data_IF_486842024787
#
_entry.id   IF_486842024787
#
_cell.length_a   1.000
_cell.length_b   1.000
_cell.length_c   1.000
_cell.angle_alpha   90.00
_cell.angle_beta   90.00
_cell.angle_gamma   90.00
#
_symmetry.space_group_name_H-M   'P 1'
#
loop_
_entity.id
_entity.type
_entity.pdbx_description
1 polymer ?
#
# COMPACT_ATOMS: atom_id res chain seq x y z
N UNK A 1 15.96 1.21 -17.76
CA UNK A 1 15.70 0.06 -18.81
C UNK A 1 14.97 -0.39 -18.13
N UNK A 2 13.31 -0.93 -18.94
CA UNK A 2 12.63 -1.77 -18.19
C UNK A 2 12.84 -3.31 -18.71
N UNK A 3 13.24 -3.75 -18.05
CA UNK A 3 13.39 -4.84 -18.62
C UNK A 3 12.72 -6.66 -18.16
N UNK A 4 11.31 -5.89 -17.62
CA UNK A 4 9.70 -6.77 -17.70
C UNK A 4 9.05 -6.35 -16.52
N UNK A 5 7.97 -7.24 -16.68
CA UNK A 5 6.42 -6.68 -16.09
C UNK A 5 6.48 -7.95 -14.88
N UNK A 6 6.05 -7.35 -13.87
CA UNK A 6 5.38 -8.39 -12.23
C UNK A 6 4.31 -8.60 -12.37
N UNK A 7 4.46 -9.58 -11.57
CA UNK A 7 2.85 -9.75 -11.07
C UNK A 7 2.42 -9.38 -9.89
N UNK A 8 1.09 -9.12 -9.81
CA UNK A 8 0.49 -8.42 -8.72
C UNK A 8 -0.75 -9.04 -8.16
N UNK A 9 -1.16 -8.75 -7.16
CA UNK A 9 -3.00 -8.73 -6.78
C UNK A 9 -3.45 -8.39 -8.16
N UNK A 10 -4.86 -8.81 -8.27
CA UNK A 10 -5.85 -8.22 -9.35
C UNK A 10 -5.89 -6.93 -9.21
N UNK A 11 -5.78 -5.91 -10.05
CA UNK A 11 -6.54 -4.42 -9.76
C UNK A 11 -5.31 -3.79 -8.19
N UNK A 12 -4.35 -4.81 -8.03
CA UNK A 12 -3.93 -4.32 -6.49
C UNK A 12 -4.87 -4.53 -5.35
N UNK A 13 -5.69 -5.15 -5.56
CA UNK A 13 -6.60 -5.64 -4.25
C UNK A 13 -6.54 -7.00 -4.15
N UNK A 14 -5.34 -7.01 -2.65
CA UNK A 14 -4.97 -8.35 -2.11
C UNK A 14 -4.07 -7.83 -1.34
N UNK A 15 -3.72 -8.97 -0.16
CA UNK A 15 -2.40 -8.39 0.64
C UNK A 15 -1.02 -10.19 0.47
N UNK A 16 -1.30 -10.70 0.01
CA UNK A 16 -0.81 -11.80 -0.24
C UNK A 16 -0.22 -12.63 -1.74
N UNK A 17 -0.60 -11.75 -2.72
CA UNK A 17 -0.79 -12.09 -3.77
C UNK A 17 -0.94 -13.38 -4.71
N UNK A 18 -1.91 -13.66 -3.70
CA UNK A 18 -3.05 -14.96 -4.06
C UNK A 18 -4.26 -14.70 -5.19
N UNK A 19 -4.55 -13.51 -5.37
CA UNK A 19 -5.57 -12.79 -6.39
C UNK A 19 -5.20 -13.07 -7.64
N UNK A 20 -4.19 -13.06 -8.41
CA UNK A 20 -3.77 -12.68 -9.69
C UNK A 20 -4.13 -13.88 -10.69
N UNK A 21 -4.72 -13.42 -11.69
CA UNK A 21 -4.81 -14.30 -12.93
C UNK A 21 -4.16 -15.37 -13.32
N UNK A 22 -2.56 -14.89 -13.22
CA UNK A 22 -1.49 -15.50 -13.68
C UNK A 22 -0.86 -16.44 -12.35
N UNK A 23 -1.89 -16.75 -11.41
CA UNK A 23 -1.67 -17.35 -10.11
C UNK A 23 -0.68 -16.86 -9.40
N UNK A 24 -0.41 -17.25 -8.09
CA UNK A 24 0.32 -17.10 -6.80
C UNK A 24 1.61 -16.63 -7.61
N UNK A 25 1.99 -15.48 -6.68
CA UNK A 25 4.19 -15.80 -6.46
C UNK A 25 4.20 -16.18 -5.30
N UNK A 26 5.69 -16.87 -5.37
CA UNK A 26 5.79 -17.28 -4.13
C UNK A 26 6.76 -16.99 -3.70
N UNK A 27 7.23 -16.63 -2.61
CA UNK A 27 8.03 -16.40 -1.78
C UNK A 27 9.58 -16.91 -1.82
N UNK A 28 10.47 -16.03 -2.42
CA UNK A 28 11.47 -16.83 -2.21
C UNK A 28 12.59 -16.51 -0.93
N UNK A 29 12.50 -16.16 -0.06
CA UNK A 29 13.31 -16.02 1.16
C UNK A 29 12.50 -17.54 2.12
N UNK A 30 11.51 -18.04 1.60
CA UNK A 30 10.44 -19.26 2.56
C UNK A 30 9.91 -20.35 1.49
N UNK A 31 9.98 -21.23 1.31
CA UNK A 31 8.85 -21.85 0.74
C UNK A 31 7.71 -22.46 1.07
N UNK A 32 6.63 -21.92 0.68
CA UNK A 32 5.01 -22.35 0.66
C UNK A 32 5.03 -20.66 1.76
N UNK A 33 5.19 -19.93 1.80
CA UNK A 33 5.16 -18.57 2.70
C UNK A 33 4.75 -17.70 1.00
N UNK A 34 3.73 -16.91 1.17
CA UNK A 34 3.04 -15.20 1.01
C UNK A 34 4.39 -14.41 0.34
N UNK A 35 4.45 -14.18 -0.42
CA UNK A 35 5.60 -12.76 -0.40
C UNK A 35 4.53 -11.54 0.24
N UNK A 36 3.69 -11.72 0.76
CA UNK A 36 2.77 -10.25 0.86
C UNK A 36 2.41 -9.60 -0.58
N UNK A 37 1.30 -8.90 -0.42
CA UNK A 37 0.68 -8.12 -1.85
C UNK A 37 0.54 -7.14 -1.13
N UNK A 38 -0.24 -5.88 -2.00
CA UNK A 38 -0.18 -6.64 -3.55
C UNK A 38 1.03 -6.43 -4.76
N UNK A 39 1.70 -5.71 -4.18
CA UNK A 39 3.12 -6.07 -5.37
C UNK A 39 4.14 -7.17 -4.97
N UNK A 40 3.45 -7.88 -4.69
CA UNK A 40 4.48 -9.36 -4.40
C UNK A 40 5.42 -9.88 -5.72
N UNK A 41 4.94 -9.80 -6.92
CA UNK A 41 5.78 -10.13 -7.90
C UNK A 41 7.19 -9.02 -7.70
N UNK A 42 7.16 -7.64 -7.39
CA UNK A 42 7.90 -6.98 -7.29
C UNK A 42 9.14 -7.10 -6.35
N UNK A 43 8.54 -7.71 -5.11
CA UNK A 43 9.20 -7.67 -4.01
C UNK A 43 9.94 -9.36 -3.93
N UNK A 44 9.37 -10.20 -4.34
CA UNK A 44 9.85 -11.56 -4.86
C UNK A 44 10.75 -11.56 -5.59
N UNK A 45 10.88 -10.56 -6.97
CA UNK A 45 11.95 -10.48 -8.06
C UNK A 45 13.13 -9.84 -7.43
N UNK A 46 13.39 -8.91 -6.26
CA UNK A 46 14.05 -8.41 -5.31
C UNK A 46 14.90 -9.26 -4.99
N UNK A 47 14.15 -10.25 -4.30
CA UNK A 47 14.21 -11.22 -3.07
C UNK A 47 15.24 -12.49 -3.75
N UNK A 48 14.53 -12.54 -4.61
CA UNK A 48 15.04 -13.75 -5.25
C UNK A 48 16.87 -13.01 -6.16
N UNK A 49 17.18 -11.76 -6.11
CA UNK A 49 18.06 -11.29 -6.63
C UNK A 49 17.99 -11.27 -8.70
N UNK A 50 16.74 -11.18 -9.09
CA UNK A 50 16.31 -11.01 -10.65
C UNK A 50 16.50 -9.72 -11.10
N UNK A 51 16.38 -8.72 -10.36
CA UNK A 51 16.53 -7.57 -10.80
C UNK A 51 17.08 -5.93 -9.39
N UNK A 52 17.93 -5.14 -10.00
CA UNK A 52 18.12 -4.51 -9.09
C UNK A 52 17.13 -3.20 -8.21
N UNK A 53 16.38 -3.21 -9.13
CA UNK A 53 14.90 -2.24 -8.69
C UNK A 53 13.88 -2.72 -9.13
N UNK A 54 12.64 -2.29 -8.35
CA UNK A 54 11.24 -3.03 -9.08
C UNK A 54 10.65 -1.41 -8.76
N UNK A 55 9.38 -1.49 -9.13
CA UNK A 55 8.41 -0.29 -9.11
C UNK A 55 7.29 -1.52 -8.53
N UNK A 56 6.78 -0.48 -7.37
CA UNK A 56 5.22 -1.40 -6.57
C UNK A 56 3.97 -0.39 -6.94
N UNK A 57 2.68 -0.14 -6.01
CA UNK A 57 1.69 0.22 -5.72
C UNK A 57 1.65 0.41 -4.53
N UNK A 58 1.22 1.70 -3.55
CA UNK A 58 0.80 1.28 -2.25
C UNK A 58 -0.94 1.94 -2.70
N UNK A 59 -1.61 1.34 -1.76
CA UNK A 59 -2.98 1.96 -1.28
C UNK A 59 -2.98 1.68 0.06
N UNK A 60 -2.68 0.45 0.56
CA UNK A 60 -2.93 0.61 2.31
C UNK A 60 -1.74 -0.65 2.79
N UNK A 61 -0.98 -0.77 1.76
CA UNK A 61 0.54 -1.44 2.21
C UNK A 61 0.75 -2.20 1.29
N UNK A 62 0.78 -2.21 0.37
CA UNK A 62 0.58 -3.26 -1.14
C UNK A 62 2.04 -3.05 -1.09
N UNK A 63 3.07 -2.17 -0.90
CA UNK A 63 4.92 -1.74 -1.22
C UNK A 63 5.53 -2.18 -0.11
N UNK A 64 4.92 -1.47 1.63
CA UNK A 64 5.39 -1.92 2.72
C UNK A 64 5.37 -3.25 3.26
N UNK A 65 4.37 -3.81 2.94
CA UNK A 65 4.17 -5.39 3.09
C UNK A 65 5.14 -6.24 2.74
N UNK A 66 5.00 -6.27 1.35
CA UNK A 66 5.54 -7.32 0.82
C UNK A 66 6.82 -7.05 0.49
N UNK A 67 7.26 -5.90 1.01
CA UNK A 67 8.81 -5.70 0.99
C UNK A 67 9.31 -5.61 2.53
N UNK A 68 8.51 -6.13 3.54
CA UNK A 68 8.35 -6.51 4.83
C UNK A 68 8.83 -7.98 5.03
N UNK A 69 7.37 -8.65 4.27
CA UNK A 69 7.64 -10.14 4.31
C UNK A 69 8.88 -10.83 3.06
N UNK A 70 9.50 -10.10 2.57
CA UNK A 70 10.50 -10.83 1.33
C UNK A 70 12.24 -10.09 2.00
N UNK A 71 12.48 -9.18 2.87
CA UNK A 71 13.66 -8.29 3.64
C UNK A 71 14.41 -7.75 2.32
N UNK A 72 13.36 -6.85 1.71
CA UNK A 72 13.32 -5.94 1.11
C UNK A 72 12.95 -4.46 1.19
N UNK A 73 13.39 -3.37 0.56
CA UNK A 73 12.94 -1.91 0.72
C UNK A 73 12.23 -1.70 0.08
N UNK A 74 11.35 -0.96 0.70
CA UNK A 74 9.95 -0.71 -0.10
C UNK A 74 9.58 0.89 0.13
N UNK A 75 9.35 1.79 -0.09
CA UNK A 75 9.03 2.92 -0.21
C UNK A 75 7.83 3.61 -0.54
N UNK A 76 6.36 3.61 -0.10
CA UNK A 76 5.70 4.57 -0.27
C UNK A 76 5.94 6.29 -0.14
N UNK A 77 5.72 6.89 -0.82
CA UNK A 77 6.13 8.03 -1.17
C UNK A 77 5.04 8.76 -0.69
N UNK A 78 5.05 10.24 -0.36
CA UNK A 78 3.76 11.48 -0.44
C UNK A 78 2.72 11.46 -1.47
N UNK A 79 1.66 11.22 -1.42
CA UNK A 79 0.44 10.89 -2.29
C UNK A 79 1.00 12.32 -2.95
N UNK A 80 0.98 12.01 -4.37
CA UNK A 80 1.25 13.12 -5.42
C UNK A 80 2.74 13.12 -5.75
N UNK A 81 3.79 12.28 -4.91
CA UNK A 81 5.08 12.72 -5.77
C UNK A 81 5.50 11.93 -6.48
N UNK A 82 4.74 10.99 -6.75
CA UNK A 82 5.08 10.17 -8.07
C UNK A 82 3.66 10.15 -9.02
N UNK A 83 4.59 10.12 -10.27
CA UNK A 83 3.19 10.20 -11.53
C UNK A 83 2.19 9.16 -11.20
N UNK A 84 0.89 8.78 -11.10
CA UNK A 84 0.37 8.02 -11.73
C UNK A 84 -0.03 7.45 -12.63
N UNK A 85 0.32 7.90 -13.81
CA UNK A 85 -0.01 8.82 -15.32
C UNK A 85 0.57 6.95 -15.79
N UNK A 86 -0.56 6.44 -16.49
CA UNK A 86 -0.66 4.96 -17.21
C UNK A 86 -0.84 4.04 -16.14
N UNK A 87 -1.40 4.18 -14.30
CA UNK A 87 -1.48 3.51 -13.62
C UNK A 87 -2.74 2.98 -13.43
N UNK A 88 -3.51 1.86 -13.42
CA UNK A 88 -5.31 1.42 -13.08
C UNK A 88 -5.51 1.46 -11.82
N UNK A 89 -5.90 2.54 -12.14
CA UNK A 89 -6.69 2.98 -10.42
C UNK A 89 -8.05 1.98 -9.57
N UNK A 90 -6.82 1.94 -8.75
CA UNK A 90 -8.19 1.46 -7.40
C UNK A 90 -8.70 1.96 -6.40
N UNK A 91 -7.77 3.18 -5.82
CA UNK A 91 -8.45 4.28 -4.99
C UNK A 91 -7.49 5.50 -4.86
N UNK A 92 -8.63 6.15 -5.57
CA UNK A 92 -7.47 7.63 -6.31
C UNK A 92 -6.99 8.50 -5.47
N UNK A 93 -7.80 8.49 -3.95
CA UNK A 93 -7.29 9.19 -2.98
C UNK A 93 -6.12 8.88 -2.09
N UNK A 94 -5.93 7.58 -2.46
CA UNK A 94 -4.90 6.61 -1.54
C UNK A 94 -3.50 5.94 -2.53
N UNK A 95 -4.14 5.48 -3.90
CA UNK A 95 -2.92 4.78 -4.53
C UNK A 95 -1.87 5.56 -4.97
N UNK A 96 -0.79 5.23 -4.53
CA UNK A 96 0.99 5.55 -4.96
C UNK A 96 1.69 4.67 -5.32
N UNK A 97 2.30 4.63 -6.35
CA UNK A 97 3.42 4.45 -7.29
C UNK A 97 4.85 4.75 -6.13
N UNK A 98 5.83 3.56 -5.83
CA UNK A 98 6.27 3.82 -5.51
C UNK A 98 8.11 2.62 -5.53
N UNK A 99 9.14 2.65 -5.18
CA UNK A 99 10.36 2.11 -5.68
C UNK A 99 10.49 0.94 -4.14
N UNK A 100 11.00 -0.18 -4.76
CA UNK A 100 11.64 -1.23 -4.25
C UNK A 100 13.19 -1.25 -4.51
N UNK A 101 13.89 -1.75 -4.09
CA UNK A 101 14.67 -1.99 -3.68
C UNK A 101 15.63 -2.94 -2.74
N UNK A 102 16.89 -3.29 -2.80
CA UNK A 102 17.70 -4.08 -1.78
C UNK A 102 18.16 -3.06 -0.30
N UNK A 103 18.59 -2.00 -1.18
CA UNK A 103 18.83 -1.04 0.18
C UNK A 103 18.04 0.15 0.37
N UNK A 104 18.66 1.36 0.86
CA UNK A 104 18.02 2.55 0.84
C UNK A 104 18.57 3.38 0.15
N UNK A 105 19.77 3.25 -0.18
CA UNK A 105 20.31 4.11 -0.97
C UNK A 105 19.97 4.19 -2.69
N UNK A 106 19.65 2.69 -2.94
CA UNK A 106 18.97 2.59 -4.42
C UNK A 106 17.65 3.51 -4.29
N UNK A 107 17.01 3.20 -3.13
CA UNK A 107 15.50 3.13 -2.75
C UNK A 107 15.42 4.97 -3.15
N UNK A 108 16.26 5.93 -2.49
CA UNK A 108 16.70 7.10 -2.29
C UNK A 108 16.96 7.53 -3.66
N UNK A 109 17.79 6.31 -4.49
CA UNK A 109 17.89 7.15 -6.27
C UNK A 109 16.33 6.34 -6.91
N UNK A 110 16.29 5.85 -6.75
CA UNK A 110 14.77 5.35 -7.68
C UNK A 110 13.92 6.30 -7.20
N UNK A 111 13.63 6.92 -6.26
CA UNK A 111 12.93 7.88 -5.64
C UNK A 111 13.04 9.45 -6.06
N UNK A 112 14.41 9.40 -6.20
CA UNK A 112 14.74 11.02 -6.70
C UNK A 112 14.57 10.89 -8.47
N UNK A 113 14.25 9.73 -9.02
CA UNK A 113 14.57 9.78 -10.51
C UNK A 113 12.75 9.86 -10.44
N UNK A 114 11.66 8.86 -9.72
CA UNK A 114 10.82 9.18 -10.00
C UNK A 114 9.77 10.22 -9.73
N UNK A 115 10.22 11.11 -8.52
CA UNK A 115 9.68 12.06 -7.92
C UNK A 115 9.50 12.96 -8.62
N UNK A 116 9.03 13.00 -9.65
CA UNK A 116 8.86 13.96 -11.21
C UNK A 116 7.82 14.50 -11.13
N UNK A 117 7.31 15.94 -11.33
CA UNK A 117 5.91 16.37 -11.77
C UNK A 117 5.83 16.43 -13.31
N UNK A 118 4.60 15.59 -13.61
CA UNK A 118 4.07 15.32 -14.39
C UNK A 118 2.53 15.40 -14.76
N UNK A 119 2.30 16.45 -15.55
CA UNK A 119 1.26 17.56 -16.35
C UNK A 119 -0.15 16.45 -16.33
N UNK A 120 0.37 15.50 -16.50
CA UNK A 120 -0.93 13.81 -17.23
C UNK A 120 -0.84 13.15 -16.07
N UNK A 121 -0.67 13.78 -15.16
CA UNK A 121 -1.10 13.20 -13.99
C UNK A 121 -1.88 14.46 -13.04
N UNK A 122 -3.04 14.68 -12.81
CA UNK A 122 -3.66 15.71 -11.95
C UNK A 122 -3.47 15.73 -10.10
N UNK A 123 -2.85 14.87 -10.05
CA UNK A 123 -2.72 14.86 -8.74
C UNK A 123 -0.63 14.77 -8.41
N UNK A 124 -0.60 14.78 -9.56
CA UNK A 124 0.75 15.05 -9.28
C UNK A 124 1.34 16.52 -8.61
N UNK A 125 2.31 16.43 -8.24
CA UNK A 125 2.50 18.02 -7.12
C UNK A 125 3.87 18.36 -7.46
N UNK A 126 4.06 19.69 -8.05
CA UNK A 126 5.51 20.11 -8.57
C UNK A 126 5.72 20.93 -6.88
N UNK A 127 6.76 20.19 -6.17
CA UNK A 127 7.50 20.30 -5.27
C UNK A 127 8.61 20.44 -5.57
N UNK A 128 9.68 21.15 -4.70
CA UNK A 128 11.23 21.21 -4.41
C UNK A 128 11.57 20.04 -4.53
N UNK A 129 12.75 19.40 -5.18
CA UNK A 129 13.63 18.31 -4.91
C UNK A 129 14.75 18.18 -3.79
N UNK A 130 14.45 17.38 -3.03
CA UNK A 130 16.38 17.15 -2.13
C UNK A 130 16.79 16.23 -3.02
N UNK A 131 18.02 16.43 -2.59
CA UNK A 131 18.96 15.17 -3.32
C UNK A 131 18.93 14.50 -1.60
N UNK A 132 18.23 13.58 -2.07
CA UNK A 132 17.87 12.34 -0.98
C UNK A 132 19.22 11.59 -1.01
N UNK A 133 20.47 11.03 -1.70
CA UNK A 133 21.00 10.40 -1.69
C UNK A 133 22.53 11.37 -0.73
N UNK A 134 22.36 12.80 -0.60
CA UNK A 134 23.18 13.54 0.45
C UNK A 134 22.83 13.44 1.77
N UNK A 135 21.57 13.22 1.52
CA UNK A 135 20.68 13.28 3.29
C UNK A 135 21.19 12.02 3.89
N UNK A 136 21.58 11.10 3.04
CA UNK A 136 21.65 9.81 3.99
C UNK A 136 23.01 9.62 4.56
N UNK A 137 23.41 10.63 4.36
CA UNK A 137 25.19 10.52 5.07
C UNK A 137 24.80 11.39 6.73
N UNK A 138 23.69 12.29 6.36
CA UNK A 138 23.46 12.60 8.18
C UNK A 138 22.86 11.72 9.04
N UNK A 139 23.64 12.10 10.29
CA UNK A 139 23.44 11.04 11.45
C UNK A 139 22.25 11.05 12.20
N UNK A 140 21.51 10.55 12.76
CA UNK A 140 20.11 10.77 13.51
C UNK A 140 20.72 11.61 15.10
N UNK A 141 21.80 11.87 15.22
CA UNK A 141 21.79 12.18 17.18
C UNK A 141 20.63 13.36 16.52
N UNK A 142 20.27 13.54 18.17
CA UNK A 142 19.17 14.21 18.27
C UNK A 142 17.81 14.52 17.96
N UNK A 143 17.83 13.69 16.25
CA UNK A 143 16.59 13.39 16.17
C UNK A 143 15.36 12.49 17.24
N UNK A 144 13.90 12.92 17.24
CA UNK A 144 13.19 12.80 17.63
C UNK A 144 11.87 11.59 17.09
N UNK A 145 12.07 10.26 17.64
CA UNK A 145 11.25 9.16 17.30
C UNK A 145 9.61 8.49 18.11
N UNK A 146 8.89 8.75 17.63
CA UNK A 146 7.90 8.91 17.71
C UNK A 146 7.29 7.33 17.92
N UNK A 147 7.08 6.59 18.73
CA UNK A 147 6.66 5.45 19.62
C UNK A 147 5.22 5.45 19.48
N UNK A 148 4.22 4.87 18.66
CA UNK A 148 2.81 4.90 19.04
C UNK A 148 2.33 4.10 20.10
N UNK A 149 2.33 4.39 21.52
CA UNK A 149 1.56 3.23 22.35
C UNK A 149 0.36 2.09 21.85
N UNK A 150 -0.51 2.56 20.87
CA UNK A 150 -1.82 2.11 20.27
C UNK A 150 -1.54 1.44 19.09
N UNK A 151 -0.30 0.87 19.12
CA UNK A 151 0.82 -0.01 17.30
C UNK A 151 0.84 -0.97 18.59
N UNK A 152 1.07 -0.99 20.29
CA UNK A 152 1.25 -2.05 20.77
C UNK A 152 -0.23 -2.50 21.06
N UNK A 153 -0.72 -3.80 20.08
CA UNK A 153 -2.11 -4.21 19.55
C UNK A 153 -1.87 -5.94 20.83
N UNK A 154 -2.95 -6.13 21.64
CA UNK A 154 -3.31 -7.38 22.59
C UNK A 154 -2.91 -8.79 20.65
N UNK A 155 -2.36 -9.82 20.95
CA UNK A 155 -1.76 -10.18 20.36
C UNK A 155 -0.76 -10.29 19.45
N UNK A 156 0.28 -9.21 19.72
CA UNK A 156 1.15 -8.88 18.43
C UNK A 156 1.89 -10.60 18.99
N UNK A 157 3.05 -10.66 17.77
CA UNK A 157 3.73 -11.63 18.29
C UNK A 157 4.90 -11.09 18.82
N UNK A 158 5.33 -12.10 19.73
CA UNK A 158 6.59 -11.73 20.88
C UNK A 158 7.76 -11.20 19.91
N UNK A 159 8.14 -11.97 18.84
CA UNK A 159 9.34 -12.11 17.98
C UNK A 159 8.97 -10.32 17.05
N UNK A 160 8.31 -9.67 16.68
CA UNK A 160 7.63 -8.97 16.22
C UNK A 160 7.54 -7.86 16.98
N UNK A 161 7.71 -7.79 18.39
CA UNK A 161 7.48 -6.90 19.47
C UNK A 161 9.36 -6.67 20.11
N UNK A 162 10.15 -8.12 20.02
CA UNK A 162 11.24 -8.42 19.85
C UNK A 162 12.43 -7.29 18.81
N UNK A 163 11.59 -7.02 17.82
CA UNK A 163 12.18 -6.95 16.49
C UNK A 163 11.85 -5.03 16.79
N UNK A 164 10.80 -4.68 17.21
CA UNK A 164 10.38 -3.23 17.31
C UNK A 164 11.50 -2.78 18.29
N UNK A 165 11.44 -3.01 19.38
CA UNK A 165 12.67 -3.11 21.02
C UNK A 165 14.40 -3.06 20.27
N UNK A 166 14.19 -4.03 19.67
CA UNK A 166 16.01 -3.64 19.11
C UNK A 166 15.78 -2.41 17.95
N UNK A 167 14.89 -2.09 17.28
CA UNK A 167 14.93 -1.13 16.15
C UNK A 167 15.23 0.30 16.88
N UNK A 168 14.07 0.28 18.62
CA UNK A 168 14.85 1.71 19.43
C UNK A 168 15.75 1.64 20.07
N UNK A 169 16.20 0.27 19.90
CA UNK A 169 17.49 0.08 20.87
C UNK A 169 18.31 0.76 20.11
N UNK A 170 18.75 0.48 18.62
CA UNK A 170 19.45 1.03 17.69
C UNK A 170 19.15 2.37 17.14
N UNK A 171 18.07 3.03 17.35
CA UNK A 171 17.92 4.68 17.06
C UNK A 171 18.76 4.90 18.47
N UNK A 172 18.38 4.94 20.07
CA UNK A 172 19.14 5.13 20.91
C UNK A 172 20.50 5.65 20.96
N UNK A 173 21.23 3.77 20.50
CA UNK A 173 22.89 3.53 20.44
C UNK A 173 23.15 4.71 19.31
N UNK A 174 22.52 5.43 18.42
CA UNK A 174 23.21 6.03 17.43
C UNK A 174 22.38 7.62 17.65
N UNK A 175 22.23 8.32 18.97
CA UNK A 175 21.98 9.35 19.57
C UNK A 175 20.52 10.00 18.93
N UNK A 176 19.58 9.21 18.64
CA UNK A 176 18.21 9.29 18.55
C UNK A 176 17.43 9.64 19.80
N UNK A 177 16.74 10.17 19.95
CA UNK A 177 15.67 10.56 21.32
C UNK A 177 14.11 9.79 20.40
N UNK A 178 13.50 9.02 21.75
CA UNK A 178 12.60 8.13 21.65
C UNK A 178 11.50 8.80 22.58
N UNK A 179 10.37 9.17 21.98
CA UNK A 179 9.39 9.99 22.50
C UNK A 179 8.07 9.09 22.58
N UNK A 180 7.40 8.86 23.72
CA UNK A 180 6.11 8.22 23.08
C UNK A 180 5.30 9.24 22.62
N UNK A 181 4.39 8.79 21.65
CA UNK A 181 3.10 9.59 21.05
C UNK A 181 2.17 8.79 21.01
N UNK A 182 0.79 9.65 21.18
CA UNK A 182 -0.40 8.53 21.28
C UNK A 182 -1.38 9.01 19.72
N UNK A 183 -1.93 8.06 18.88
CA UNK A 183 -2.60 8.05 17.72
C UNK A 183 -4.11 7.31 18.20
N UNK A 184 -4.84 8.20 18.51
CA UNK A 184 -5.94 7.67 19.30
C UNK A 184 -7.21 6.77 18.28
N UNK A 185 -6.84 7.55 17.03
CA UNK A 185 -7.79 7.01 16.11
C UNK A 185 -7.48 6.14 15.43
N UNK A 186 -6.22 5.24 15.35
CA UNK A 186 -5.87 4.15 14.71
C UNK A 186 -6.56 2.79 14.78
N UNK A 187 -7.57 2.78 15.56
CA UNK A 187 -8.73 1.14 15.51
C UNK A 187 -9.56 1.75 14.66
N UNK A 188 -10.14 2.69 14.04
CA UNK A 188 -10.48 3.05 13.18
C UNK A 188 -10.05 2.87 11.54
N UNK A 189 -8.72 3.25 11.62
CA UNK A 189 -8.11 3.22 10.39
C UNK A 189 -8.37 2.11 9.23
N UNK A 190 -8.72 0.63 9.74
CA UNK A 190 -9.19 -0.39 9.22
C UNK A 190 -10.34 -0.30 8.53
N UNK A 191 -11.56 -0.16 9.41
CA UNK A 191 -12.56 -0.33 9.22
C UNK A 191 -12.86 1.24 8.03
N UNK A 192 -12.19 1.97 8.14
CA UNK A 192 -12.26 3.32 7.59
C UNK A 192 -11.85 3.38 6.01
N UNK A 193 -10.29 2.45 6.19
CA UNK A 193 -10.18 1.87 4.64
C UNK A 193 -10.88 1.35 3.64
N UNK A 194 -11.54 -0.17 4.65
CA UNK A 194 -12.58 -0.72 3.89
C UNK A 194 -14.16 -0.17 3.47
N UNK A 195 -14.40 0.84 3.26
CA UNK A 195 -15.33 1.74 3.37
C UNK A 195 -14.96 2.36 2.09
N UNK A 196 -13.98 3.46 2.51
CA UNK A 196 -13.50 4.70 1.14
C UNK A 196 -12.79 3.23 0.15
N UNK A 197 -11.84 2.96 0.46
CA UNK A 197 -11.03 2.00 -1.22
C UNK A 197 -12.39 1.34 -1.76
N UNK A 198 -12.68 0.24 -1.21
CA UNK A 198 -13.95 -0.44 -2.05
C UNK A 198 -14.69 0.69 -2.72
N UNK A 199 -15.71 1.91 -2.16
CA UNK A 199 -16.42 3.22 -2.95
C UNK A 199 -15.85 3.72 -3.92
N UNK A 200 -14.13 4.29 -3.90
CA UNK A 200 -13.43 4.92 -5.00
C UNK A 200 -13.09 3.64 -6.17
N UNK A 201 -13.20 2.18 -5.76
CA UNK A 201 -12.88 1.17 -6.63
C UNK A 201 -13.94 0.52 -7.32
N UNK A 202 -15.15 0.97 -6.68
CA UNK A 202 -16.46 0.45 -7.58
C UNK A 202 -16.68 1.89 -8.42
N UNK A 203 -16.28 3.15 -8.17
CA UNK A 203 -16.28 3.92 -9.06
C UNK A 203 -15.08 3.90 -9.89
N UNK A 204 -14.25 3.52 -9.96
CA UNK A 204 -12.65 3.62 -11.04
C UNK A 204 -13.03 2.41 -11.46
N UNK A 205 -13.58 1.03 -11.74
CA UNK A 205 -13.51 0.01 -12.19
C UNK A 205 -15.33 -0.28 -13.14
N UNK A 206 -15.84 0.96 -12.74
CA UNK A 206 -17.09 1.23 -13.76
C UNK A 206 -17.08 1.40 -15.21
N UNK A 207 -16.02 1.96 -15.72
CA UNK A 207 -15.19 1.85 -17.05
C UNK A 207 -14.61 0.63 -17.60
N UNK A 208 -14.34 -0.86 -16.68
CA UNK A 208 -14.62 -1.86 -16.96
C UNK A 208 -15.41 -2.58 -17.50
N UNK A 209 -15.84 -2.39 -18.84
CA UNK A 209 -17.11 -2.66 -19.60
C UNK A 209 -17.16 -3.66 -20.38
N UNK A 210 -16.02 -3.71 -21.48
CA UNK A 210 -15.94 -4.10 -22.05
C UNK A 210 -15.94 -3.26 -23.40
N UNK A 211 -16.46 -2.59 -23.66
CA UNK A 211 -16.51 -1.52 -24.69
C UNK A 211 -15.46 -0.94 -25.43
N UNK A 212 -14.61 -0.17 -24.84
CA UNK A 212 -13.64 0.75 -25.19
C UNK A 212 -12.40 -0.32 -25.54
N UNK A 213 -12.10 -1.55 -24.26
CA UNK A 213 -10.81 -1.92 -23.67
C UNK A 213 -11.54 -3.04 -22.91
N UNK A 214 -10.28 -3.62 -22.79
CA UNK A 214 -10.13 -4.89 -21.99
C UNK A 214 -10.97 -6.17 -22.66
N UNK A 215 -11.17 -6.96 -21.37
CA UNK A 215 -11.64 -8.26 -21.50
C UNK A 215 -13.29 -8.33 -22.39
N UNK A 216 -13.91 -8.45 -23.15
CA UNK A 216 -15.38 -8.57 -23.58
C UNK A 216 -16.32 -9.95 -23.50
N UNK A 217 -17.20 -10.13 -22.91
CA UNK A 217 -17.85 -11.77 -23.15
C UNK A 217 -19.25 -11.34 -24.66
N UNK A 218 -19.25 -12.61 -25.27
CA UNK A 218 -20.53 -12.24 -25.81
C UNK A 218 -21.53 -12.56 -25.30
N UNK A 219 -22.52 -11.80 -25.50
CA UNK A 219 -23.85 -11.36 -24.72
C UNK A 219 -24.88 -11.58 -26.13
N UNK A 220 -26.31 -11.79 -25.37
CA UNK A 220 -27.13 -12.00 -26.50
C UNK A 220 -27.96 -10.44 -26.58
N UNK A 221 -27.71 -9.69 -25.77
CA UNK A 221 -27.78 -8.24 -26.11
C UNK A 221 -26.61 -6.94 -25.35
N UNK A 222 -27.38 -5.65 -25.52
CA UNK A 222 -25.89 -5.13 -24.57
C UNK A 222 -25.87 -5.37 -22.95
N UNK A 223 -26.95 -5.57 -22.22
CA UNK A 223 -27.09 -5.78 -20.63
C UNK A 223 -26.66 -7.06 -20.37
N UNK A 224 -26.85 -7.87 -21.12
CA UNK A 224 -26.01 -9.46 -21.47
C UNK A 224 -24.94 -9.21 -21.44
N UNK A 225 -24.29 -8.75 -22.47
CA UNK A 225 -22.98 -8.34 -22.43
C UNK A 225 -22.23 -7.81 -21.54
N UNK A 226 -22.41 -7.02 -20.53
CA UNK A 226 -22.04 -6.06 -19.86
C UNK A 226 -22.33 -7.03 -18.45
N UNK A 227 -23.21 -7.61 -18.06
CA UNK A 227 -22.99 -8.95 -16.79
C UNK A 227 -21.92 -9.88 -17.26
N UNK A 228 -22.32 -10.19 -17.93
CA UNK A 228 -21.04 -11.49 -18.57
C UNK A 228 -19.73 -11.11 -18.56
N UNK A 229 -19.39 -10.01 -19.36
CA UNK A 229 -18.09 -9.48 -19.05
C UNK A 229 -17.93 -9.00 -17.67
N UNK A 230 -18.21 -8.29 -16.84
CA UNK A 230 -18.00 -7.72 -15.82
C UNK A 230 -18.00 -9.14 -15.02
N UNK A 231 -18.68 -10.08 -14.98
CA UNK A 231 -18.57 -11.75 -13.91
C UNK A 231 -17.76 -12.46 -14.45
N UNK A 232 -17.27 -12.43 -15.61
CA UNK A 232 -16.58 -13.25 -15.80
C UNK A 232 -14.91 -12.54 -16.08
N UNK A 233 -14.61 -11.24 -16.45
CA UNK A 233 -13.82 -10.58 -16.23
C UNK A 233 -12.88 -10.15 -15.13
N UNK A 234 -13.71 -10.25 -13.67
CA UNK A 234 -13.02 -9.41 -12.70
C UNK A 234 -13.14 -10.86 -11.73
N UNK A 235 -11.78 -11.05 -10.82
CA UNK A 235 -11.79 -12.17 -9.66
C UNK A 235 -13.03 -11.97 -8.88
N UNK A 236 -12.54 -12.87 -7.98
CA UNK A 236 -13.82 -12.75 -6.82
C UNK A 236 -13.62 -11.38 -5.63
N UNK A 237 -11.84 -10.98 -5.42
CA UNK A 237 -12.17 -10.26 -4.48
C UNK A 237 -12.36 -8.85 -5.15
N UNK A 238 -12.07 -8.53 -6.12
CA UNK A 238 -12.64 -7.51 -6.81
C UNK A 238 -13.70 -7.11 -6.65
N UNK A 239 -14.62 -8.00 -7.38
CA UNK A 239 -16.23 -8.42 -7.61
C UNK A 239 -16.72 -8.15 -6.03
N UNK A 240 -15.89 -8.82 -4.98
CA UNK A 240 -16.51 -8.02 -3.96
C UNK A 240 -16.05 -7.04 -2.54
N UNK A 241 -15.35 -6.43 -3.50
CA UNK A 241 -14.76 -5.09 -3.21
C UNK A 241 -16.17 -3.99 -3.80
N UNK A 242 -15.94 -4.05 -5.50
CA UNK A 242 -17.18 -3.54 -6.06
C UNK A 242 -18.34 -3.57 -5.72
N UNK A 243 -18.91 -4.61 -5.38
CA UNK A 243 -20.23 -4.84 -4.43
C UNK A 243 -20.51 -4.18 -3.26
N UNK A 244 -19.08 -3.57 -2.18
CA UNK A 244 -19.43 -3.21 -1.03
C UNK A 244 -18.90 -1.67 -1.14
N UNK A 245 -18.81 -1.19 -2.51
CA UNK A 245 -18.25 -0.08 -2.77
C UNK A 245 -19.67 0.86 -3.41
N UNK A 246 -20.41 -0.36 -4.33
CA UNK A 246 -21.63 0.11 -5.49
C UNK A 246 -22.89 0.47 -3.46
N UNK A 247 -22.61 -0.67 -2.31
CA UNK A 247 -23.29 -0.66 -1.94
C UNK A 247 -23.63 0.62 -0.62
N UNK A 248 -21.74 0.96 -0.39
CA UNK A 248 -21.54 2.21 0.48
C UNK A 248 -21.70 3.41 -0.22
N UNK A 249 -22.26 3.33 -1.51
CA UNK A 249 -22.33 4.74 -2.62
C UNK A 249 -23.84 4.91 -2.70
N UNK A 250 -24.85 4.20 -2.17
CA UNK A 250 -25.86 3.72 -2.89
C UNK A 250 -27.08 4.99 -1.87
N UNK A 251 -28.03 5.18 -2.43
CA UNK A 251 -28.90 6.41 -1.38
C UNK A 251 -29.31 5.26 -0.06
N UNK A 252 -28.99 6.76 0.83
CA UNK A 252 -29.54 5.81 2.13
C UNK A 252 -28.62 5.61 2.83
N UNK A 253 -27.25 4.88 2.36
CA UNK A 253 -25.96 4.83 2.55
C UNK A 253 -24.89 5.69 2.84
N UNK A 254 -24.91 6.46 1.93
CA UNK A 254 -23.72 7.66 1.46
C UNK A 254 -23.40 8.23 2.76
N UNK A 255 -24.37 8.83 3.35
CA UNK A 255 -24.07 9.67 4.29
C UNK A 255 -23.37 9.21 5.41
N UNK A 256 -24.56 7.69 5.66
CA UNK A 256 -23.90 7.18 7.13
C UNK A 256 -22.67 6.12 6.85
N UNK A 257 -21.93 6.06 5.76
CA UNK A 257 -20.97 4.82 5.60
C UNK A 257 -19.77 5.68 5.11
N UNK A 258 -19.48 6.39 3.97
CA UNK A 258 -18.69 6.73 3.11
C UNK A 258 -18.55 8.44 3.71
N UNK A 259 -19.34 9.54 3.86
CA UNK A 259 -19.05 10.40 4.68
C UNK A 259 -18.80 10.67 5.54
N UNK A 260 -18.90 9.61 6.80
CA UNK A 260 -18.85 8.95 7.56
C UNK A 260 -17.32 9.06 7.94
N UNK A 261 -16.97 8.08 6.87
CA UNK A 261 -15.55 7.56 6.93
C UNK A 261 -14.30 8.26 6.23
N UNK A 262 -14.91 9.60 5.24
CA UNK A 262 -14.12 10.52 5.55
C UNK A 262 -14.03 11.73 6.63
N UNK A 263 -14.93 11.80 7.49
CA UNK A 263 -14.69 12.69 8.41
C UNK A 263 -13.66 11.77 9.41
N UNK A 264 -13.82 10.58 9.51
CA UNK A 264 -12.72 9.45 10.50
C UNK A 264 -11.45 9.75 9.67
N UNK A 265 -11.29 9.89 8.60
CA UNK A 265 -10.16 9.73 7.70
C UNK A 265 -9.45 11.16 8.27
N UNK A 266 -9.89 12.12 8.25
CA UNK A 266 -9.62 13.39 9.16
C UNK A 266 -9.42 13.45 10.36
N UNK A 267 -9.79 12.65 11.28
CA UNK A 267 -9.30 12.46 12.69
C UNK A 267 -7.70 11.60 12.86
N UNK A 268 -7.98 10.49 12.04
CA UNK A 268 -6.93 10.09 11.80
C UNK A 268 -5.76 10.61 11.57
N UNK A 269 -5.73 11.92 10.23
CA UNK A 269 -4.68 12.63 9.63
C UNK A 269 -4.24 13.53 10.91
N UNK A 270 -5.19 13.86 11.70
CA UNK A 270 -5.30 14.96 12.75
C UNK A 270 -4.32 14.34 13.88
N UNK A 271 -4.75 12.98 14.08
CA UNK A 271 -3.26 12.86 14.96
C UNK A 271 -2.09 12.31 14.72
N UNK A 272 -1.84 12.48 13.18
CA UNK A 272 -0.52 12.27 12.99
C UNK A 272 0.12 13.53 12.87
N UNK A 273 -1.12 14.74 12.16
CA UNK A 273 -0.44 16.47 12.63
C UNK A 273 0.17 16.66 13.84
N UNK A 274 -0.83 16.27 14.88
CA UNK A 274 -0.50 16.26 16.22
C UNK A 274 0.92 15.91 16.57
N UNK A 275 1.39 14.59 16.68
CA UNK A 275 2.26 13.83 16.67
C UNK A 275 3.45 14.52 15.56
N UNK A 276 3.36 14.69 14.42
CA UNK A 276 4.65 15.74 13.85
C UNK A 276 5.31 16.96 14.52
N UNK A 277 4.10 17.41 15.20
CA UNK A 277 4.76 18.57 15.86
C UNK A 277 5.74 18.83 16.73
N UNK A 278 5.74 16.85 17.84
CA UNK A 278 6.43 16.86 18.44
C UNK A 278 7.71 15.82 18.14
N UNK A 279 7.56 15.19 16.86
CA UNK A 279 8.50 14.09 16.67
C UNK A 279 9.11 14.49 14.53
N UNK A 280 10.03 14.07 14.58
CA UNK A 280 10.61 14.04 13.21
C UNK A 280 10.18 13.04 12.64
N UNK A 281 10.06 11.66 12.66
CA UNK A 281 9.73 10.47 12.62
C UNK A 281 9.11 9.57 13.63
N UNK A 282 8.10 8.34 12.71
CA UNK A 282 7.41 7.65 13.45
C UNK A 282 8.18 6.32 13.68
N UNK A 283 8.42 5.01 13.96
CA UNK A 283 9.27 4.23 13.78
C UNK A 283 7.97 2.91 14.36
N UNK A 284 7.26 2.25 13.53
CA UNK A 284 6.22 1.25 13.66
C UNK A 284 6.90 -0.39 13.55
N UNK A 285 6.57 -1.34 13.80
CA UNK A 285 6.19 -2.45 12.99
C UNK A 285 5.21 -2.31 11.26
N UNK A 286 6.46 -3.18 10.33
CA UNK A 286 5.69 -2.77 9.10
C UNK A 286 3.98 -3.17 8.85
N UNK A 287 3.71 -4.67 9.54
CA UNK A 287 2.68 -5.61 9.52
C UNK A 287 2.56 -6.54 10.63
N UNK A 288 1.21 -6.14 11.45
CA UNK A 288 1.34 -7.31 12.83
C UNK A 288 1.46 -8.50 12.69
N UNK A 289 1.99 -9.44 11.43
CA UNK A 289 1.81 -10.79 10.87
C UNK A 289 3.36 -11.32 11.02
N UNK A 290 3.50 -11.80 11.14
CA UNK A 290 4.54 -12.87 10.84
C UNK A 290 4.31 -13.42 9.62
N UNK A 291 5.55 -13.84 8.31
CA UNK A 291 4.85 -14.97 7.25
C UNK A 291 4.80 -16.46 8.15
N UNK A 292 3.19 -16.44 7.77
CA UNK A 292 2.51 -17.96 7.84
C UNK A 292 2.08 -17.90 6.30
N UNK A 293 1.92 -19.25 5.98
CA UNK A 293 1.09 -19.99 4.83
C UNK A 293 -0.46 -19.07 5.37
N UNK A 294 -1.19 -17.93 4.44
CA UNK A 294 -2.28 -17.25 4.99
C UNK A 294 -3.30 -18.07 5.50
N UNK A 295 -3.61 -18.09 6.62
CA UNK A 295 -5.23 -18.16 7.29
C UNK A 295 -5.63 -16.56 6.33
N UNK A 296 -6.35 -17.21 5.34
CA UNK A 296 -7.29 -16.47 4.60
C UNK A 296 -7.68 -14.90 4.93
N UNK A 297 -7.63 -13.84 4.52
CA UNK A 297 -8.12 -12.53 5.79
C UNK A 297 -9.52 -12.70 5.92
N UNK A 298 -9.92 -13.97 5.88
CA UNK A 298 -11.16 -14.26 5.99
C UNK A 298 -11.57 -14.92 7.02
N UNK A 299 -10.59 -16.07 8.17
CA UNK A 299 -10.68 -16.40 9.36
C UNK A 299 -10.48 -15.51 10.60
#
# INVERSE_FOLDING_TARGET
IVIGKLNCDEFAMGSSNETSYFGNVQNPVSENLVPGGSSGGSSSALAAKLTPATIGTDTGGSIRQPASFTGTVGLKPTYGSCSRYGIVAFASSLDQAGPMTHDVKDCSLMFEIMSTYDTKDSTSVDFKRENYLTNLNENIKGKKIGIPKEYRVDGMPKEIDELWEKGIKIIKENGGQIIEISLPNTNYALPTYYIVAPAEASSNLARYDGVKYGFRSKGENLIDMYEKTRSEGFGDEVKRRIMIGTYVLSSGYYDAYYLKAQKVRRLIKNDFDEAYKKVDAILTPSTPCLLYTSPSPRD
#
